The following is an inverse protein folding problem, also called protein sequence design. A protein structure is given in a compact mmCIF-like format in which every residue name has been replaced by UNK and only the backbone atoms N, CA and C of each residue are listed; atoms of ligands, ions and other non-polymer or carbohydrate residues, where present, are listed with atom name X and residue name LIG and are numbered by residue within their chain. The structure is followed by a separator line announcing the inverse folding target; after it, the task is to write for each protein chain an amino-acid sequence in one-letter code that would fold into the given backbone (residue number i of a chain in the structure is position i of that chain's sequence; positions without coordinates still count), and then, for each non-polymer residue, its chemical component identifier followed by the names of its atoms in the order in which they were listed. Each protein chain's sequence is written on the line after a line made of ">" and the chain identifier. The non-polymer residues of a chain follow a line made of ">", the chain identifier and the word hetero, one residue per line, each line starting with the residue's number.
data_IF_174075803572
#
_entry.id   IF_174075803572
#
_cell.length_a   1.000
_cell.length_b   1.000
_cell.length_c   1.000
_cell.angle_alpha   90.00
_cell.angle_beta   90.00
_cell.angle_gamma   90.00
#
_symmetry.space_group_name_H-M   'P 1'
#
loop_
_entity.id
_entity.type
_entity.pdbx_description
1 polymer ?
#
# COMPACT_ATOMS: atom_id res chain seq x y z
N UNK A 1 50.40 10.67 5.32
CA UNK A 1 49.25 11.38 4.05
C UNK A 1 48.53 11.06 4.36
N UNK A 2 46.97 11.66 5.46
CA UNK A 2 45.95 11.99 5.31
C UNK A 2 45.26 11.85 4.35
N UNK A 3 43.94 10.94 4.10
CA UNK A 3 43.02 11.35 3.02
C UNK A 3 40.92 11.29 4.17
N UNK A 4 40.73 12.26 4.87
CA UNK A 4 39.87 12.60 5.23
C UNK A 4 38.66 12.44 4.01
N UNK A 5 38.04 11.81 4.17
CA UNK A 5 36.87 11.32 3.26
C UNK A 5 35.80 12.18 4.16
N UNK A 6 35.00 13.35 3.76
CA UNK A 6 34.15 13.83 4.80
C UNK A 6 32.65 13.29 4.19
N UNK A 7 32.45 11.85 4.88
CA UNK A 7 30.41 11.45 4.01
C UNK A 7 29.92 12.84 4.81
N UNK A 8 29.57 13.58 3.55
CA UNK A 8 28.52 15.07 4.00
C UNK A 8 27.14 13.97 4.32
N UNK A 9 26.65 13.58 5.42
CA UNK A 9 25.60 13.01 5.69
C UNK A 9 24.33 14.35 5.65
N UNK A 10 23.89 14.59 4.22
CA UNK A 10 22.77 15.26 3.85
C UNK A 10 21.94 14.14 5.08
N UNK A 11 21.22 15.24 6.19
CA UNK A 11 20.21 14.83 6.80
C UNK A 11 19.09 15.37 5.67
N UNK A 12 18.54 14.59 5.26
CA UNK A 12 17.60 15.25 4.02
C UNK A 12 16.28 14.85 5.50
N UNK A 13 15.83 16.14 6.40
CA UNK A 13 15.32 16.28 6.64
C UNK A 13 13.50 15.95 6.06
N UNK A 14 12.56 15.61 6.49
CA UNK A 14 11.38 15.55 5.67
C UNK A 14 10.97 16.64 5.49
N UNK A 15 10.07 17.08 4.39
CA UNK A 15 9.62 18.35 4.56
C UNK A 15 8.87 18.87 5.49
N UNK A 16 8.68 20.05 5.48
CA UNK A 16 8.05 20.85 6.47
C UNK A 16 6.67 20.95 6.17
N UNK A 17 5.66 21.21 6.80
CA UNK A 17 4.18 21.17 6.82
C UNK A 17 3.85 22.67 5.61
N UNK A 18 4.84 23.27 5.54
CA UNK A 18 4.00 24.78 4.65
C UNK A 18 4.60 23.95 3.54
N UNK A 19 5.71 23.42 3.03
CA UNK A 19 5.49 23.07 1.34
C UNK A 19 5.29 22.07 1.00
N UNK A 20 4.25 21.26 1.69
CA UNK A 20 3.31 19.92 1.37
C UNK A 20 2.28 20.67 0.49
N UNK A 21 2.24 19.99 -0.75
CA UNK A 21 0.79 19.97 -1.91
C UNK A 21 -0.45 19.34 -0.79
N UNK A 22 -1.23 20.23 -1.50
CA UNK A 22 -2.78 19.65 -0.98
C UNK A 22 -3.06 19.51 -2.18
N UNK A 23 -4.45 18.43 -1.40
CA UNK A 23 -5.14 17.81 -2.52
C UNK A 23 -6.19 18.22 -3.40
N UNK A 24 -6.21 18.75 -4.64
CA UNK A 24 -7.45 19.44 -5.03
C UNK A 24 -9.07 18.56 -4.83
N UNK A 25 -10.07 19.10 -4.01
CA UNK A 25 -11.15 18.96 -3.83
C UNK A 25 -11.73 18.87 -4.59
N UNK A 26 -11.47 19.34 -6.15
CA UNK A 26 -12.83 19.19 -7.11
C UNK A 26 -12.26 18.06 -8.00
N UNK A 27 -11.10 16.95 -8.19
CA UNK A 27 -10.95 15.92 -8.77
C UNK A 27 -11.24 14.86 -7.96
N UNK A 28 -12.16 13.88 -8.99
CA UNK A 28 -12.82 12.78 -8.45
C UNK A 28 -11.58 11.56 -7.50
N UNK A 29 -11.35 10.56 -6.59
CA UNK A 29 -10.20 10.57 -5.84
C UNK A 29 -9.14 9.81 -6.55
N UNK A 30 -9.14 8.96 -7.51
CA UNK A 30 -8.28 8.53 -8.28
C UNK A 30 -7.54 9.16 -9.37
N UNK A 31 -8.14 10.11 -9.65
CA UNK A 31 -7.67 10.74 -10.72
C UNK A 31 -6.80 12.13 -9.86
N UNK A 32 -6.73 12.40 -8.64
CA UNK A 32 -6.81 13.50 -7.86
C UNK A 32 -4.83 13.22 -7.73
N UNK A 33 -4.83 12.26 -7.52
CA UNK A 33 -3.46 11.32 -7.46
C UNK A 33 -2.19 10.28 -8.72
N UNK A 34 -3.37 10.47 -9.85
CA UNK A 34 -2.76 9.90 -11.04
C UNK A 34 -1.04 10.55 -11.36
N UNK A 35 -0.93 11.73 -11.60
CA UNK A 35 0.18 12.14 -12.05
C UNK A 35 1.08 12.04 -10.79
N UNK A 36 0.99 11.81 -9.22
CA UNK A 36 1.86 12.07 -8.46
C UNK A 36 2.41 10.64 -9.03
N UNK A 37 4.25 10.89 -8.65
CA UNK A 37 5.49 10.01 -8.67
C UNK A 37 5.16 9.02 -7.23
N UNK A 38 5.09 7.95 -7.71
CA UNK A 38 5.28 6.39 -6.87
C UNK A 38 6.67 6.46 -6.53
N UNK A 39 6.99 6.31 -5.35
CA UNK A 39 8.56 6.45 -4.89
C UNK A 39 8.84 4.69 -4.79
N UNK A 40 10.24 4.19 -4.94
CA UNK A 40 10.15 3.02 -4.88
C UNK A 40 10.18 2.54 -2.79
N UNK A 41 9.68 1.14 -2.93
CA UNK A 41 9.37 0.94 -1.89
C UNK A 41 10.43 -0.63 -1.59
N UNK A 42 11.08 -0.80 -0.46
CA UNK A 42 11.63 -2.04 -0.22
C UNK A 42 10.69 -3.26 0.18
N UNK A 43 10.68 -4.17 0.07
CA UNK A 43 9.81 -5.34 0.99
C UNK A 43 11.53 -6.21 2.02
N UNK A 44 10.78 -6.12 3.24
CA UNK A 44 11.86 -6.52 3.98
C UNK A 44 11.69 -8.16 4.11
N UNK A 45 11.08 -8.78 3.65
CA UNK A 45 11.11 -9.99 4.08
C UNK A 45 10.22 -11.17 3.36
N UNK A 46 10.96 -10.54 1.85
CA UNK A 46 10.48 -11.16 0.69
C UNK A 46 10.79 -12.49 0.55
N UNK A 47 12.35 -13.05 1.32
CA UNK A 47 12.75 -14.30 1.75
C UNK A 47 12.10 -15.05 2.07
N UNK A 48 10.92 -15.05 2.90
CA UNK A 48 10.23 -15.09 4.04
C UNK A 48 8.94 -16.35 3.59
N UNK A 49 8.59 -15.57 2.46
CA UNK A 49 7.07 -16.00 1.40
C UNK A 49 7.42 -17.25 0.78
N UNK A 50 8.71 -18.38 0.92
CA UNK A 50 8.56 -18.85 0.74
C UNK A 50 7.86 -20.49 0.92
N UNK A 51 7.79 -20.91 1.61
CA UNK A 51 6.64 -21.73 2.76
C UNK A 51 5.42 -21.47 2.60
N UNK A 52 4.50 -20.74 2.22
CA UNK A 52 3.52 -20.73 2.22
C UNK A 52 2.83 -20.97 0.27
N UNK A 53 2.13 -21.27 0.32
CA UNK A 53 1.59 -21.64 -1.14
C UNK A 53 1.11 -19.78 -2.21
N UNK A 54 2.29 -18.96 -1.55
CA UNK A 54 2.45 -17.40 -2.23
C UNK A 54 3.57 -17.93 -2.85
N UNK A 55 4.08 -18.91 -3.62
CA UNK A 55 5.52 -19.13 -3.94
C UNK A 55 5.80 -18.00 -5.20
N UNK A 56 4.67 -17.68 -5.88
CA UNK A 56 4.94 -16.76 -6.46
C UNK A 56 3.87 -15.20 -6.25
N UNK A 57 4.16 -14.12 -6.11
CA UNK A 57 3.18 -13.30 -6.08
C UNK A 57 2.36 -13.18 -7.08
N UNK A 58 1.88 -13.61 -8.09
CA UNK A 58 1.34 -13.90 -9.12
C UNK A 58 -0.01 -14.92 -8.56
N UNK A 59 0.01 -15.39 -7.65
CA UNK A 59 -1.18 -15.99 -6.79
C UNK A 59 -1.90 -14.82 -5.87
N UNK A 60 -1.55 -14.08 -5.59
CA UNK A 60 -1.93 -13.15 -4.79
C UNK A 60 -3.70 -12.39 -5.43
N UNK A 61 -4.69 -13.21 -4.16
CA UNK A 61 -5.66 -12.27 -5.42
C UNK A 61 -6.07 -10.89 -4.30
N UNK A 62 -5.69 -10.98 -3.11
CA UNK A 62 -6.11 -9.92 -2.51
C UNK A 62 -5.24 -9.16 -1.47
N UNK A 63 -5.02 -7.57 -1.21
CA UNK A 63 -4.23 -7.36 -0.44
C UNK A 63 -4.85 -6.72 0.71
N UNK A 64 -4.40 -6.77 2.19
CA UNK A 64 -4.85 -5.83 3.13
C UNK A 64 -3.64 -5.31 3.95
N UNK A 65 -3.89 -3.66 3.34
CA UNK A 65 -3.06 -2.67 4.03
C UNK A 65 -3.39 -2.63 5.41
N UNK A 66 -2.87 -2.44 6.15
CA UNK A 66 -2.74 -2.38 7.87
C UNK A 66 -1.93 -0.91 8.00
N UNK A 67 -2.53 0.05 8.35
CA UNK A 67 -2.06 1.36 8.06
C UNK A 67 -2.41 2.56 9.64
N UNK A 68 -1.65 2.96 9.88
CA UNK A 68 -2.50 3.67 11.40
C UNK A 68 -2.12 5.62 10.55
N UNK A 69 -3.38 6.45 10.78
CA UNK A 69 -3.07 7.66 10.47
C UNK A 69 -1.82 8.51 10.27
N UNK A 70 -1.20 8.10 11.22
CA UNK A 70 -0.17 8.49 11.87
C UNK A 70 1.13 7.90 10.72
N UNK A 71 1.19 7.44 10.31
CA UNK A 71 1.79 6.18 9.22
C UNK A 71 1.45 7.05 7.82
N UNK A 72 0.39 6.82 7.81
CA UNK A 72 -0.49 7.79 6.48
C UNK A 72 0.02 8.83 6.37
N UNK A 73 -0.15 9.78 7.21
CA UNK A 73 1.11 11.29 7.44
C UNK A 73 2.33 11.09 7.14
N UNK A 74 3.09 10.40 7.38
CA UNK A 74 4.72 10.74 7.53
C UNK A 74 4.60 9.94 6.13
N UNK A 75 3.88 8.92 5.71
CA UNK A 75 4.21 8.56 3.69
C UNK A 75 4.26 9.82 3.24
N UNK A 76 2.80 10.30 3.77
CA UNK A 76 2.41 11.46 2.61
C UNK A 76 3.75 12.59 2.52
N UNK A 77 3.70 13.02 3.80
CA UNK A 77 4.77 13.71 4.03
C UNK A 77 6.46 13.82 3.30
N UNK A 78 6.43 12.32 3.34
CA UNK A 78 7.42 11.99 2.75
C UNK A 78 7.49 12.14 1.37
N UNK A 79 6.66 11.77 0.37
CA UNK A 79 6.41 12.22 -1.09
C UNK A 79 5.59 13.84 -1.42
N UNK A 80 6.14 14.41 -0.22
CA UNK A 80 5.86 16.06 -0.23
C UNK A 80 4.23 16.76 -0.43
N UNK A 81 3.23 15.67 0.05
CA UNK A 81 1.76 16.16 0.25
C UNK A 81 1.12 16.27 1.68
N UNK A 82 0.26 16.82 1.70
CA UNK A 82 -0.48 17.22 2.85
C UNK A 82 -1.62 15.64 2.85
N UNK A 83 -1.49 14.97 4.02
CA UNK A 83 -2.42 14.22 4.41
C UNK A 83 -3.70 14.67 5.28
N UNK A 84 -4.99 14.24 4.65
CA UNK A 84 -6.37 14.70 4.99
C UNK A 84 -7.32 13.75 5.03
N UNK A 85 -7.19 13.41 6.47
CA UNK A 85 -8.21 12.45 6.96
C UNK A 85 -9.73 12.09 6.67
N UNK A 86 -10.02 13.66 6.31
CA UNK A 86 -11.22 13.60 5.94
C UNK A 86 -11.59 13.30 4.65
N UNK A 87 -11.08 12.91 3.99
CA UNK A 87 -10.91 12.14 2.49
C UNK A 87 -9.85 11.69 2.15
N UNK A 88 -9.54 10.54 2.71
CA UNK A 88 -8.92 9.20 2.69
C UNK A 88 -8.88 8.89 1.62
N UNK A 89 -9.81 8.05 0.64
CA UNK A 89 -9.77 7.66 -0.63
C UNK A 89 -8.47 7.90 -1.56
N UNK A 90 -8.33 8.81 -1.76
CA UNK A 90 -7.30 9.35 -2.82
C UNK A 90 -5.95 8.68 -2.42
N UNK A 91 -5.53 8.74 -0.99
CA UNK A 91 -4.03 8.08 -0.30
C UNK A 91 -4.45 6.79 -0.02
N UNK A 92 -5.47 6.18 -0.13
CA UNK A 92 -5.69 4.90 -0.59
C UNK A 92 -5.30 4.49 -1.63
N UNK A 93 -5.54 4.98 -2.81
CA UNK A 93 -5.73 4.84 -4.08
C UNK A 93 -4.07 4.91 -4.46
N UNK A 94 -3.65 6.25 -3.72
CA UNK A 94 -1.96 6.34 -4.01
C UNK A 94 -1.33 5.05 -3.13
N UNK A 95 -1.51 4.90 -2.21
CA UNK A 95 -0.68 3.97 -1.83
C UNK A 95 -0.73 2.24 -2.29
N UNK A 96 -2.41 2.20 -2.48
CA UNK A 96 -1.98 1.08 -3.40
C UNK A 96 -1.26 0.89 -4.77
N UNK A 97 -0.92 2.25 -4.83
CA UNK A 97 -0.22 1.92 -6.42
C UNK A 97 1.48 1.89 -6.01
N UNK A 98 1.46 1.88 -4.91
CA UNK A 98 3.68 2.08 -3.92
C UNK A 98 2.92 0.74 -3.73
N UNK A 99 2.30 0.14 -3.02
CA UNK A 99 2.29 -1.45 -2.75
C UNK A 99 2.01 -1.91 -3.78
N UNK A 100 1.16 -1.89 -5.29
CA UNK A 100 0.94 -2.74 -6.42
C UNK A 100 2.55 -2.21 -6.67
N UNK A 101 3.14 -1.73 -6.92
CA UNK A 101 4.39 -1.43 -7.56
C UNK A 101 5.63 -2.42 -7.24
N UNK A 102 5.57 -2.30 -5.60
CA UNK A 102 6.51 -3.03 -5.07
C UNK A 102 6.23 -4.52 -5.09
N UNK A 103 4.85 -5.14 -5.21
CA UNK A 103 4.61 -6.41 -5.03
C UNK A 103 4.80 -7.30 -6.60
N UNK A 104 4.08 -5.84 -7.24
CA UNK A 104 4.42 -6.83 -8.98
C UNK A 104 4.63 -5.94 -10.39
N UNK A 105 5.61 -4.89 -9.71
CA UNK A 105 6.30 -3.93 -10.80
C UNK A 105 5.40 -3.01 -11.65
N UNK A 106 4.11 -2.71 -11.45
CA UNK A 106 3.45 -1.83 -12.15
C UNK A 106 2.19 -1.25 -10.64
N UNK A 107 1.67 -0.28 -11.10
CA UNK A 107 1.55 0.69 -9.86
C UNK A 107 -0.14 0.76 -10.16
N UNK A 108 -0.39 0.26 -11.31
CA UNK A 108 -2.49 -0.03 -11.78
C UNK A 108 -2.84 -1.71 -11.26
N UNK A 109 -2.22 -2.21 -10.26
CA UNK A 109 -2.45 -3.62 -10.37
C UNK A 109 -3.22 -3.76 -8.78
N UNK A 110 -3.29 -3.15 -8.15
CA UNK A 110 -4.56 -2.72 -6.91
C UNK A 110 -5.38 -2.19 -6.99
N UNK A 111 -7.10 -2.74 -7.02
CA UNK A 111 -8.68 -1.84 -6.96
C UNK A 111 -8.84 -1.83 -5.66
N UNK A 112 -9.28 -0.76 -4.89
CA UNK A 112 -9.70 -0.31 -2.96
C UNK A 112 -11.04 -1.05 -3.40
N UNK A 113 -10.93 -1.94 -2.87
CA UNK A 113 -12.01 -3.11 -2.99
C UNK A 113 -13.51 -2.32 -1.43
N UNK A 114 -12.91 -2.47 -0.33
CA UNK A 114 -13.44 -2.48 1.33
C UNK A 114 -12.93 -1.79 1.64
N UNK A 115 -13.24 -1.22 2.99
CA UNK A 115 -12.47 -0.82 4.48
C UNK A 115 -13.00 -1.00 5.34
N UNK A 116 -11.92 -1.04 6.67
CA UNK A 116 -12.95 -1.06 8.35
C UNK A 116 -11.77 0.50 8.78
N UNK A 117 -12.17 0.73 9.76
CA UNK A 117 -11.96 2.20 10.58
C UNK A 117 -11.61 1.47 12.11
N UNK A 118 -10.73 1.10 12.68
CA UNK A 118 -10.69 0.45 14.31
C UNK A 118 -9.71 1.64 15.27
N UNK A 119 -10.12 2.52 15.50
CA UNK A 119 -9.66 4.05 16.49
C UNK A 119 -8.61 4.55 15.35
N UNK A 120 -7.44 4.58 15.58
CA UNK A 120 -6.54 5.29 14.39
C UNK A 120 -6.15 4.36 13.08
N UNK A 121 -6.44 3.05 13.52
CA UNK A 121 -5.52 2.26 12.62
C UNK A 121 -7.11 1.40 11.18
N UNK A 122 -6.31 2.01 9.90
CA UNK A 122 -7.26 1.44 8.97
C UNK A 122 -6.49 -0.01 8.27
N UNK A 123 -7.57 -0.53 7.94
CA UNK A 123 -7.55 -2.05 6.88
C UNK A 123 -8.19 -2.01 5.73
N UNK A 124 -7.43 -1.58 5.25
CA UNK A 124 -7.97 -0.95 3.47
C UNK A 124 -7.71 -2.16 2.90
N UNK A 125 -8.44 -3.19 2.06
CA UNK A 125 -8.47 -3.80 0.94
C UNK A 125 -8.59 -3.55 0.08
N UNK A 126 -7.58 -4.32 -0.61
CA UNK A 126 -7.26 -4.45 -2.60
C UNK A 126 -8.23 -5.24 -2.80
N UNK A 127 -8.30 -5.60 -4.08
CA UNK A 127 -8.41 -6.56 -5.32
C UNK A 127 -7.62 -6.31 -5.90
N UNK A 128 -6.90 -7.18 -6.79
CA UNK A 128 -6.03 -7.59 -7.86
C UNK A 128 -6.75 -7.13 -9.21
N UNK A 129 -6.05 -6.18 -10.03
CA UNK A 129 -6.69 -6.82 -11.12
C UNK A 129 -6.85 -8.01 -11.83
N UNK A 130 -5.92 -9.18 -11.78
CA UNK A 130 -5.77 -10.43 -12.37
C UNK A 130 -6.98 -11.14 -11.62
N UNK A 131 -7.41 -10.51 -10.38
CA UNK A 131 -9.08 -11.10 -9.75
C UNK A 131 -10.45 -10.89 -10.69
N UNK A 132 -10.10 -9.49 -10.85
CA UNK A 132 -11.07 -8.52 -11.44
C UNK A 132 -11.16 -9.39 -12.63
N UNK A 133 -10.43 -9.31 -13.41
CA UNK A 133 -10.53 -10.16 -14.95
C UNK A 133 -10.91 -11.17 -15.35
N UNK A 134 -10.89 -12.20 -13.53
CA UNK A 134 -11.43 -13.93 -13.66
C UNK A 134 -9.78 -14.72 -13.78
N UNK A 135 -8.60 -13.97 -13.91
CA UNK A 135 -7.43 -15.36 -13.67
C UNK A 135 -6.90 -15.28 -12.73
N UNK A 136 -7.68 -15.27 -11.42
CA UNK A 136 -7.56 -15.76 -10.26
C UNK A 136 -8.82 -15.71 -9.76
N UNK A 137 -8.75 -17.34 -9.28
CA UNK A 137 -10.59 -17.83 -8.85
C UNK A 137 -10.73 -17.93 -7.47
N UNK A 138 -9.21 -18.02 -6.71
CA UNK A 138 -9.04 -18.81 -5.38
C UNK A 138 -8.70 -17.27 -4.38
N UNK A 139 -9.23 -17.19 -3.25
CA UNK A 139 -8.84 -15.97 -1.83
C UNK A 139 -7.34 -16.49 -1.46
N UNK A 140 -6.77 -15.59 -2.12
CA UNK A 140 -4.82 -15.76 -1.46
C UNK A 140 -4.67 -13.67 -0.89
N UNK A 141 -4.33 -14.16 0.32
CA UNK A 141 -4.56 -12.44 0.75
C UNK A 141 -3.46 -12.10 1.50
N UNK A 142 -3.08 -11.18 1.07
CA UNK A 142 -1.32 -10.87 1.78
C UNK A 142 -1.35 -9.66 2.67
N UNK A 143 -1.76 -9.45 4.28
CA UNK A 143 -1.16 -8.50 4.86
C UNK A 143 0.06 -7.81 4.25
N UNK A 144 -0.23 -6.08 4.50
CA UNK A 144 0.73 -5.26 4.20
C UNK A 144 1.06 -4.20 4.99
N UNK A 145 2.19 -4.30 5.90
CA UNK A 145 1.99 -2.78 7.02
C UNK A 145 3.50 -1.98 6.55
N UNK A 146 3.61 -0.54 6.68
CA UNK A 146 4.57 -0.31 6.35
C UNK A 146 5.25 -0.21 7.49
N UNK A 147 6.70 0.19 7.22
CA UNK A 147 7.47 0.74 8.29
C UNK A 147 7.53 1.91 8.45
N UNK A 148 8.41 2.63 9.93
CA UNK A 148 8.59 3.89 9.83
C UNK A 148 9.65 4.65 8.94
N UNK A 149 8.69 5.36 7.85
CA UNK A 149 9.21 6.18 6.83
C UNK A 149 10.80 6.89 7.36
N UNK A 150 11.88 6.64 7.13
CA UNK A 150 13.33 7.41 7.70
C UNK A 150 13.83 8.21 6.58
N UNK A 151 13.46 9.47 6.94
CA UNK A 151 14.36 10.59 6.41
C UNK A 151 15.95 9.82 5.12
N UNK A 152 15.54 10.35 4.04
CA UNK A 152 16.89 10.27 2.98
C UNK A 152 16.58 8.37 2.80
N UNK A 153 16.14 7.74 3.23
CA UNK A 153 15.54 6.57 3.24
C UNK A 153 14.77 5.99 1.69
N UNK A 154 14.93 4.66 1.42
CA UNK A 154 13.43 4.25 0.69
C UNK A 154 12.48 3.89 1.56
N UNK A 155 11.23 3.64 1.30
CA UNK A 155 10.16 3.60 1.91
C UNK A 155 10.49 1.85 1.69
N UNK A 156 10.10 1.09 3.16
CA UNK A 156 10.46 -0.03 3.77
C UNK A 156 8.87 -1.06 4.22
N UNK A 157 8.58 -1.94 4.00
CA UNK A 157 7.10 -2.73 3.82
C UNK A 157 7.63 -4.12 4.41
N UNK A 158 6.51 -4.73 5.38
CA UNK A 158 6.50 -6.13 5.70
C UNK A 158 5.56 -6.90 5.23
N UNK A 159 5.44 -7.89 4.81
CA UNK A 159 4.25 -8.29 3.86
C UNK A 159 4.34 -9.91 4.47
N UNK A 160 2.64 -10.53 4.77
CA UNK A 160 2.90 -12.27 5.18
C UNK A 160 1.85 -12.35 4.82
N UNK A 161 1.23 -13.73 4.25
CA UNK A 161 -0.37 -14.59 4.40
C UNK A 161 -0.94 -13.95 5.70
N UNK A 162 -2.60 -13.64 5.42
CA UNK A 162 -3.36 -12.88 5.92
C UNK A 162 -3.36 -14.00 6.92
N UNK A 163 -4.29 -13.53 7.85
CA UNK A 163 -4.90 -14.46 9.44
C UNK A 163 -6.13 -14.86 8.90
N UNK A 164 -6.25 -16.42 9.33
CA UNK A 164 -7.83 -16.63 8.73
C UNK A 164 -8.90 -15.53 9.40
N UNK A 165 -8.98 -14.24 10.28
CA UNK A 165 -10.03 -13.55 10.43
C UNK A 165 -10.15 -12.40 9.50
N UNK A 166 -8.91 -12.13 8.73
CA UNK A 166 -8.99 -11.00 7.58
C UNK A 166 -9.22 -11.89 6.36
N UNK A 167 -8.96 -13.57 5.96
CA UNK A 167 -8.97 -13.86 5.03
C UNK A 167 -10.92 -14.62 4.88
N UNK A 168 -11.37 -14.63 6.59
CA UNK A 168 -12.70 -14.15 6.49
C UNK A 168 -13.42 -12.94 6.33
N UNK A 169 -13.14 -12.18 6.17
CA UNK A 169 -13.88 -11.02 6.28
C UNK A 169 -13.54 -10.26 4.95
N UNK A 170 -12.48 -10.44 3.85
CA UNK A 170 -12.53 -10.69 2.68
C UNK A 170 -13.91 -11.69 2.04
N UNK A 171 -13.66 -12.57 2.22
CA UNK A 171 -15.09 -14.01 1.80
C UNK A 171 -16.40 -13.19 2.10
N UNK A 172 -16.51 -11.95 3.29
CA UNK A 172 -17.93 -11.55 3.83
C UNK A 172 -18.09 -10.60 2.69
N UNK A 173 -16.74 -9.88 2.12
CA UNK A 173 -17.10 -8.86 1.27
C UNK A 173 -17.20 -9.25 -0.12
N UNK A 174 -16.63 -9.96 -0.57
CA UNK A 174 -17.43 -10.60 -1.93
C UNK A 174 -18.25 -11.27 -1.81
N UNK A 175 -18.63 -12.61 -1.09
CA UNK A 175 -20.14 -12.49 -0.75
C UNK A 175 -21.24 -11.45 -0.72
N UNK A 176 -21.21 -10.23 0.14
CA UNK A 176 -22.26 -9.36 -0.07
C UNK A 176 -22.26 -8.51 -1.11
N UNK A 177 -20.92 -8.40 -1.72
CA UNK A 177 -20.80 -7.23 -2.68
C UNK A 177 -21.15 -8.10 -4.26
N UNK A 178 -21.83 -9.27 -4.16
CA UNK A 178 -22.17 -10.20 -5.30
C UNK A 178 -21.02 -10.50 -6.34
N UNK A 179 -19.39 -10.46 -5.47
CA UNK A 179 -18.43 -10.80 -6.24
C UNK A 179 -18.47 -11.92 -6.19
N UNK A 180 -19.18 -12.72 -7.47
CA UNK A 180 -18.69 -14.33 -7.33
C UNK A 180 -17.31 -14.60 -7.92
N UNK A 181 -16.24 -14.78 -7.36
CA UNK A 181 -15.41 -15.90 -8.14
C UNK A 181 -16.23 -17.17 -8.39
N UNK A 182 -16.29 -17.35 -10.03
CA UNK A 182 -16.58 -18.40 -9.88
C UNK A 182 -15.64 -19.63 -9.71
N UNK A 183 -16.20 -20.35 -9.25
CA UNK A 183 -16.01 -21.72 -8.41
C UNK A 183 -16.63 -22.31 -9.32
N UNK A 184 -15.53 -22.92 -10.01
CA UNK A 184 -15.36 -24.40 -11.19
C UNK A 184 -14.49 -25.46 -10.22
#
# INVERSE_FOLDING_TARGET
>A
MTKNTLAFHVESELPSSATLKDLNPKIPDREAVADWVVPDMTPINQDKLTDLHLSHVSHVSHVVLIISLDRQEQIMRQVGVRYDSMRPFPFWHFIGKIVSRALFGRDDGLEVMNYIAVRRTEYVAFTTRRCLDGEITHVNVVEVTFERPQPGSLMQCVWKPAGQLVVSKIHDWLDNTGFRPLLL
#
